data_IF_764857533852
#
_entry.id   IF_764857533852
#
_cell.length_a   1.000
_cell.length_b   1.000
_cell.length_c   1.000
_cell.angle_alpha   90.00
_cell.angle_beta   90.00
_cell.angle_gamma   90.00
#
_symmetry.space_group_name_H-M   'P 1'
#
loop_
_entity.id
_entity.type
_entity.pdbx_description
1 polymer ?
#
# COMPACT_ATOMS: atom_id res chain seq x y z
N UNK A 1 -19.35 -20.95 -10.31
CA UNK A 1 -19.41 -19.36 -9.44
C UNK A 1 -18.67 -18.60 -10.33
N UNK A 2 -19.41 -16.77 -10.55
CA UNK A 2 -18.25 -15.86 -11.08
C UNK A 2 -17.21 -15.57 -10.06
N UNK A 3 -15.87 -15.36 -10.76
CA UNK A 3 -14.69 -15.07 -10.15
C UNK A 3 -14.44 -14.63 -9.24
N UNK A 4 -15.31 -13.33 -9.02
CA UNK A 4 -15.48 -12.25 -7.53
C UNK A 4 -15.81 -12.96 -6.41
N UNK A 5 -16.75 -13.79 -6.74
CA UNK A 5 -17.44 -14.40 -5.22
C UNK A 5 -16.28 -15.42 -4.96
N UNK A 6 -15.51 -16.23 -5.36
CA UNK A 6 -14.63 -16.96 -5.25
C UNK A 6 -13.64 -16.21 -4.77
N UNK A 7 -12.78 -15.21 -5.12
CA UNK A 7 -12.09 -14.30 -4.50
C UNK A 7 -11.99 -13.53 -3.48
N UNK A 8 -13.61 -13.30 -3.60
CA UNK A 8 -14.06 -12.56 -1.99
C UNK A 8 -14.34 -13.76 -0.74
N UNK A 9 -14.09 -14.77 -1.24
CA UNK A 9 -14.11 -16.09 -0.39
C UNK A 9 -12.94 -16.48 0.14
N UNK A 10 -11.84 -16.11 -1.05
CA UNK A 10 -10.37 -16.46 -1.05
C UNK A 10 -9.69 -15.03 0.58
N UNK A 11 -10.31 -14.11 0.03
CA UNK A 11 -10.05 -12.72 1.10
C UNK A 11 -9.81 -12.95 2.54
N UNK A 12 -11.37 -13.28 2.70
CA UNK A 12 -12.74 -13.70 4.07
C UNK A 12 -12.16 -14.94 4.72
N UNK A 13 -11.42 -15.96 4.10
CA UNK A 13 -10.45 -17.26 4.58
C UNK A 13 -8.95 -16.68 5.45
N UNK A 14 -8.18 -15.99 4.34
CA UNK A 14 -7.14 -15.29 5.15
C UNK A 14 -6.86 -14.11 5.83
N UNK A 15 -8.10 -13.57 5.97
CA UNK A 15 -8.43 -12.23 7.10
C UNK A 15 -9.95 -12.59 7.00
N UNK A 16 -9.85 -13.11 8.76
CA UNK A 16 -10.68 -13.71 9.21
C UNK A 16 -11.47 -12.62 9.91
N UNK A 17 -10.81 -11.58 10.40
CA UNK A 17 -10.90 -10.21 11.28
C UNK A 17 -11.93 -9.38 10.08
N UNK A 18 -13.35 -9.29 10.34
CA UNK A 18 -14.05 -8.54 9.25
C UNK A 18 -13.51 -6.90 9.25
N UNK A 19 -13.01 -6.32 10.77
CA UNK A 19 -12.75 -4.57 10.37
C UNK A 19 -11.32 -5.18 9.86
N UNK A 20 -10.63 -5.73 10.14
CA UNK A 20 -8.99 -5.50 9.47
C UNK A 20 -9.38 -5.68 8.02
N UNK A 21 -9.90 -6.97 7.74
CA UNK A 21 -10.10 -7.17 5.94
C UNK A 21 -11.02 -5.91 5.21
N UNK A 22 -11.82 -5.25 5.79
CA UNK A 22 -12.71 -3.74 5.05
C UNK A 22 -11.37 -2.77 4.95
N UNK A 23 -10.66 -2.96 6.41
CA UNK A 23 -9.55 -1.49 6.23
C UNK A 23 -8.81 -1.66 5.36
N UNK A 24 -7.90 -3.17 5.20
CA UNK A 24 -7.16 -3.55 3.84
C UNK A 24 -7.93 -3.41 2.67
N UNK A 25 -8.68 -4.34 2.24
CA UNK A 25 -9.39 -3.69 0.97
C UNK A 25 -9.63 -2.53 0.80
N UNK A 26 -10.28 -1.78 1.95
CA UNK A 26 -10.11 -0.14 1.44
C UNK A 26 -8.62 0.89 1.13
N UNK A 27 -7.80 -0.05 2.02
CA UNK A 27 -6.90 1.10 1.74
C UNK A 27 -6.28 0.37 0.36
N UNK A 28 -6.02 -0.79 -0.34
CA UNK A 28 -5.68 -0.64 -1.25
C UNK A 28 -6.43 0.04 -2.39
N UNK A 29 -8.00 -0.09 -2.57
CA UNK A 29 -8.99 0.85 -3.27
C UNK A 29 -8.51 1.94 -3.31
N UNK A 30 -8.13 2.25 -2.27
CA UNK A 30 -7.89 4.02 -2.15
C UNK A 30 -6.34 4.45 -3.01
N UNK A 31 -5.77 3.57 -2.70
CA UNK A 31 -3.99 3.14 -3.30
C UNK A 31 -3.89 3.16 -4.77
N UNK A 32 -4.94 2.49 -5.34
CA UNK A 32 -5.10 2.09 -6.45
C UNK A 32 -6.05 3.19 -7.59
N UNK A 33 -6.90 4.02 -6.41
CA UNK A 33 -7.53 5.21 -6.88
C UNK A 33 -6.87 6.33 -7.18
N UNK A 34 -5.72 6.36 -5.97
CA UNK A 34 -5.05 7.46 -6.36
C UNK A 34 -3.91 7.31 -7.24
N UNK A 35 -3.36 6.01 -7.72
CA UNK A 35 -2.75 6.04 -8.87
C UNK A 35 -3.23 6.23 -10.02
N UNK A 36 -4.12 5.89 -10.33
CA UNK A 36 -4.79 5.83 -11.87
C UNK A 36 -5.17 7.62 -11.68
N UNK A 37 -5.66 8.27 -10.56
CA UNK A 37 -6.43 9.34 -10.69
C UNK A 37 -4.70 10.39 -10.56
N UNK A 38 -4.12 9.93 -10.09
CA UNK A 38 -2.49 10.74 -10.68
C UNK A 38 -2.21 10.97 -12.06
N UNK A 39 -2.24 10.06 -12.62
CA UNK A 39 -1.98 9.58 -14.39
C UNK A 39 -3.15 10.78 -14.67
N UNK A 40 -4.22 11.13 -14.22
CA UNK A 40 -5.00 12.24 -15.01
C UNK A 40 -4.80 13.85 -14.26
N UNK A 41 -3.78 13.88 -13.79
CA UNK A 41 -3.74 14.86 -13.31
C UNK A 41 -2.14 15.64 -13.81
N UNK A 42 -2.30 16.49 -14.60
CA UNK A 42 -0.94 17.30 -15.07
C UNK A 42 -0.40 18.84 -14.85
N UNK A 43 0.38 18.43 -14.37
CA UNK A 43 1.36 19.82 -13.75
C UNK A 43 2.47 20.20 -14.54
N UNK A 44 2.54 21.73 -14.97
CA UNK A 44 3.77 22.71 -14.87
C UNK A 44 4.85 22.32 -15.01
N UNK A 45 6.03 22.01 -15.31
CA UNK A 45 7.16 22.32 -14.71
C UNK A 45 7.83 23.28 -13.87
N UNK A 46 6.89 23.87 -13.67
CA UNK A 46 7.01 25.18 -12.62
C UNK A 46 6.33 24.57 -11.40
N UNK A 47 5.76 23.64 -11.12
CA UNK A 47 4.84 23.11 -9.94
C UNK A 47 3.50 23.62 -10.10
N UNK A 48 3.15 24.38 -10.95
CA UNK A 48 1.72 24.74 -11.10
C UNK A 48 0.70 23.68 -11.89
N UNK A 49 -0.81 23.87 -11.24
CA UNK A 49 -1.81 22.85 -12.16
C UNK A 49 -1.77 23.49 -13.37
N UNK A 50 -2.08 22.59 -14.18
CA UNK A 50 -2.37 23.00 -15.56
C UNK A 50 -3.31 23.64 -15.39
N UNK A 51 -4.08 24.76 -16.37
CA UNK A 51 -5.27 25.07 -16.25
C UNK A 51 -6.75 24.27 -16.82
N UNK A 52 -7.74 24.35 -16.43
CA UNK A 52 -8.06 23.57 -16.90
C UNK A 52 -9.47 22.75 -15.76
N UNK A 53 -10.63 22.76 -15.83
CA UNK A 53 -11.82 22.35 -14.84
C UNK A 53 -11.02 20.79 -14.34
N UNK A 54 -10.99 20.07 -15.47
CA UNK A 54 -10.70 18.22 -15.18
C UNK A 54 -9.57 18.52 -14.56
N UNK A 55 -8.30 19.31 -14.48
CA UNK A 55 -6.92 19.06 -14.00
C UNK A 55 -7.20 20.00 -12.47
N UNK A 56 -8.38 20.66 -12.48
CA UNK A 56 -8.73 20.85 -10.39
C UNK A 56 -9.67 19.95 -9.98
N UNK A 57 -10.26 19.69 -10.97
CA UNK A 57 -11.02 18.42 -10.37
C UNK A 57 -10.22 17.51 -9.81
N UNK A 58 -9.29 16.75 -10.82
CA UNK A 58 -8.42 15.22 -10.58
C UNK A 58 -7.81 15.72 -9.36
N UNK A 59 -7.02 17.20 -9.19
CA UNK A 59 -6.13 17.85 -7.87
C UNK A 59 -7.20 17.47 -6.65
N UNK A 60 -8.25 18.20 -6.68
CA UNK A 60 -9.06 17.70 -5.66
C UNK A 60 -8.92 16.54 -5.23
N UNK A 61 -9.89 15.50 -5.95
CA UNK A 61 -10.01 14.28 -5.91
C UNK A 61 -8.82 13.74 -5.70
N UNK A 62 -7.32 14.40 -5.86
CA UNK A 62 -6.59 13.94 -4.88
C UNK A 62 -5.94 14.14 -3.81
N UNK A 63 -6.35 15.11 -3.52
CA UNK A 63 -5.87 15.50 -2.19
C UNK A 63 -7.41 14.72 -1.08
N UNK A 64 -8.43 14.52 -1.45
CA UNK A 64 -9.44 14.33 -0.70
C UNK A 64 -8.98 12.62 -0.45
N UNK A 65 -8.54 11.89 -1.80
CA UNK A 65 -7.94 10.15 -1.48
C UNK A 65 -7.33 10.42 -1.08
N UNK A 66 -6.48 11.05 -1.02
CA UNK A 66 -4.74 11.08 -0.22
C UNK A 66 -5.03 11.29 1.58
N UNK A 67 -5.82 11.73 1.70
CA UNK A 67 -6.48 12.16 3.20
C UNK A 67 -7.26 11.16 4.14
N UNK A 68 -7.96 10.54 2.86
CA UNK A 68 -8.87 9.18 3.16
C UNK A 68 -7.31 7.75 3.19
N UNK A 69 -7.11 7.90 2.37
CA UNK A 69 -5.98 7.22 2.74
C UNK A 69 -4.76 7.08 3.99
N UNK A 70 -4.22 8.59 4.56
CA UNK A 70 -3.81 8.61 5.50
C UNK A 70 -4.42 8.07 7.18
N UNK A 71 -6.03 8.76 6.70
CA UNK A 71 -6.64 7.70 7.90
C UNK A 71 -7.19 6.25 8.07
N UNK A 72 -6.94 5.68 6.37
CA UNK A 72 -6.94 4.34 6.38
C UNK A 72 -5.61 3.58 7.23
N UNK A 73 -4.22 4.23 6.71
CA UNK A 73 -3.37 4.31 7.25
C UNK A 73 -3.01 4.37 8.53
N UNK A 74 -3.09 5.17 9.25
CA UNK A 74 -3.39 5.51 10.83
C UNK A 74 -4.17 3.93 11.20
N UNK A 75 -5.29 3.75 11.28
CA UNK A 75 -6.18 2.65 11.60
C UNK A 75 -5.19 1.53 10.86
N UNK A 76 -4.23 1.36 10.00
CA UNK A 76 -3.78 -0.29 10.21
C UNK A 76 -2.79 0.16 10.98
N UNK A 77 -2.09 0.97 11.10
CA UNK A 77 -0.90 1.02 12.28
C UNK A 77 -1.35 0.86 13.70
N UNK A 78 -2.67 1.22 14.12
CA UNK A 78 -2.96 0.93 15.20
C UNK A 78 -3.44 -0.40 15.47
N UNK A 79 -4.25 -1.25 14.23
CA UNK A 79 -4.78 -2.36 14.67
C UNK A 79 -3.08 -2.97 14.92
N UNK A 80 -2.75 -2.72 14.16
CA UNK A 80 -0.91 -3.76 13.93
C UNK A 80 -0.36 -3.35 15.16
N UNK A 81 -0.23 -2.14 15.72
CA UNK A 81 0.53 -2.17 17.41
C UNK A 81 -0.25 -2.94 18.54
N UNK A 82 -1.64 -2.35 18.01
CA UNK A 82 -2.61 -3.19 19.30
C UNK A 82 -2.99 -4.77 19.40
N UNK A 83 -2.90 -5.04 18.02
CA UNK A 83 -3.40 -6.41 18.25
C UNK A 83 -2.20 -7.43 17.84
N UNK A 84 -1.22 -6.58 17.28
CA UNK A 84 0.25 -7.67 16.50
C UNK A 84 1.36 -7.27 17.58
N UNK A 85 2.35 -7.69 17.24
CA UNK A 85 3.79 -7.52 17.22
C UNK A 85 4.70 -6.72 16.27
N UNK A 86 5.10 -5.12 16.82
CA UNK A 86 5.82 -4.77 15.93
C UNK A 86 7.34 -5.45 15.50
N UNK A 87 7.74 -6.37 16.42
CA UNK A 87 8.49 -7.31 15.88
C UNK A 87 8.12 -8.69 14.87
N UNK A 88 7.11 -8.54 14.82
CA UNK A 88 6.13 -9.49 13.40
C UNK A 88 6.62 -8.89 12.32
N UNK A 89 6.45 -7.54 12.43
CA UNK A 89 6.72 -7.06 10.60
C UNK A 89 8.15 -6.70 10.38
N UNK A 90 9.21 -6.26 11.43
CA UNK A 90 10.39 -6.19 11.46
C UNK A 90 11.28 -7.01 12.04
N UNK A 91 11.10 -8.12 12.25
CA UNK A 91 12.12 -8.93 13.05
C UNK A 91 13.26 -9.07 12.64
N UNK A 92 14.15 -8.68 11.87
CA UNK A 92 15.44 -8.10 11.19
C UNK A 92 15.89 -7.38 12.10
N UNK A 93 15.27 -6.19 12.21
CA UNK A 93 15.50 -5.16 13.54
C UNK A 93 15.93 -5.81 14.86
N UNK A 94 15.17 -6.80 15.06
CA UNK A 94 15.83 -7.46 16.56
C UNK A 94 16.59 -8.40 16.37
N UNK A 95 17.18 -8.86 15.03
CA UNK A 95 18.28 -9.92 14.54
C UNK A 95 17.54 -11.42 14.53
N UNK A 96 15.99 -11.10 14.48
CA UNK A 96 15.36 -12.48 14.31
C UNK A 96 14.91 -12.76 12.99
N UNK A 97 15.87 -13.40 12.41
CA UNK A 97 15.93 -13.66 10.85
C UNK A 97 15.43 -15.08 10.82
N UNK A 98 15.56 -15.98 11.51
CA UNK A 98 15.10 -17.63 11.36
C UNK A 98 14.30 -18.16 10.55
N UNK A 99 13.20 -17.37 10.47
CA UNK A 99 11.61 -17.32 9.74
C UNK A 99 12.27 -17.19 8.24
N UNK A 100 12.79 -15.86 8.18
CA UNK A 100 12.63 -14.81 7.22
C UNK A 100 13.58 -15.44 6.33
N UNK A 101 15.31 -16.29 6.97
CA UNK A 101 16.11 -17.02 6.07
C UNK A 101 14.96 -18.42 5.68
N UNK A 102 14.30 -19.22 6.05
CA UNK A 102 14.01 -20.18 5.84
C UNK A 102 13.05 -20.04 4.59
N UNK A 103 11.92 -18.94 4.93
CA UNK A 103 11.10 -18.39 3.25
C UNK A 103 11.83 -17.82 2.41
N UNK A 104 12.85 -17.53 2.67
CA UNK A 104 13.95 -17.04 1.37
C UNK A 104 14.12 -18.87 0.54
N UNK A 105 14.33 -19.48 1.15
CA UNK A 105 15.11 -20.64 0.95
C UNK A 105 14.28 -21.67 0.06
N UNK A 106 12.98 -21.31 0.69
CA UNK A 106 11.42 -21.99 -0.03
C UNK A 106 11.38 -21.17 -1.19
N UNK A 107 11.49 -20.09 -1.69
CA UNK A 107 11.21 -19.19 -2.96
C UNK A 107 12.44 -19.71 -3.47
N UNK A 108 13.55 -19.48 -3.42
CA UNK A 108 14.91 -19.98 -4.18
C UNK A 108 14.76 -21.76 -4.76
N UNK A 109 13.59 -22.23 -3.76
CA UNK A 109 13.57 -23.95 -4.15
C UNK A 109 11.86 -23.81 -5.17
N UNK A 110 11.69 -22.86 -5.31
CA UNK A 110 10.35 -22.70 -6.06
C UNK A 110 8.70 -23.22 -5.30
N UNK A 111 9.26 -22.84 -3.87
CA UNK A 111 7.87 -23.32 -2.90
C UNK A 111 7.26 -21.89 -2.52
N UNK A 112 6.14 -21.78 -2.42
CA UNK A 112 5.88 -20.52 -1.59
C UNK A 112 5.54 -20.80 -0.46
N UNK A 113 5.98 -19.98 0.60
CA UNK A 113 6.27 -20.21 2.02
C UNK A 113 4.88 -19.99 2.59
N UNK A 114 4.69 -21.23 3.40
CA UNK A 114 3.03 -20.71 4.32
C UNK A 114 3.19 -19.72 5.21
N UNK A 115 1.79 -18.89 5.28
CA UNK A 115 1.67 -17.89 6.02
C UNK A 115 1.68 -18.02 7.83
N UNK A 116 2.50 -17.80 8.08
CA UNK A 116 3.21 -17.15 9.74
C UNK A 116 3.58 -16.37 10.09
N UNK A 117 3.97 -16.09 11.70
CA UNK A 117 3.96 -15.23 12.19
C UNK A 117 5.91 -14.68 11.70
N UNK A 118 6.07 -13.60 11.95
CA UNK A 118 7.62 -12.95 11.61
C UNK A 118 7.67 -13.70 9.90
N UNK A 119 7.22 -14.43 9.17
CA UNK A 119 7.24 -14.72 8.17
C UNK A 119 7.31 -13.33 6.64
N UNK A 120 7.18 -13.67 5.73
CA UNK A 120 7.87 -12.67 4.32
C UNK A 120 6.36 -12.25 4.44
N UNK A 121 5.08 -12.74 4.40
CA UNK A 121 4.26 -12.14 4.45
C UNK A 121 4.11 -10.98 5.28
N UNK A 122 3.90 -11.35 6.30
CA UNK A 122 4.30 -10.03 7.75
C UNK A 122 5.20 -8.81 7.31
N UNK A 123 6.36 -9.14 6.82
CA UNK A 123 7.49 -8.46 6.45
C UNK A 123 7.41 -7.72 5.64
N UNK A 124 6.87 -8.30 4.25
CA UNK A 124 5.84 -7.61 3.19
C UNK A 124 5.07 -6.45 3.68
N UNK A 125 4.26 -6.96 4.15
CA UNK A 125 3.00 -6.04 5.17
C UNK A 125 3.96 -5.19 5.62
N UNK A 126 4.71 -4.93 6.92
CA UNK A 126 5.10 -4.25 7.44
C UNK A 126 6.39 -3.14 6.40
N UNK A 127 6.90 -3.55 5.31
CA UNK A 127 7.42 -2.31 4.00
C UNK A 127 6.42 -2.01 3.31
N UNK A 128 5.29 -2.72 3.29
CA UNK A 128 4.27 -1.53 2.62
C UNK A 128 3.51 -0.77 3.11
N UNK A 129 3.25 -0.69 4.83
CA UNK A 129 3.35 0.42 5.97
C UNK A 129 4.22 1.28 5.88
N UNK A 130 5.68 0.98 6.13
CA UNK A 130 7.17 2.05 5.68
C UNK A 130 6.59 2.81 4.73
N UNK A 131 6.39 2.22 3.35
CA UNK A 131 6.50 3.01 2.15
C UNK A 131 5.32 3.97 1.87
N UNK A 132 3.99 3.22 2.45
CA UNK A 132 2.71 4.35 2.84
C UNK A 132 3.28 5.43 3.93
N UNK A 133 3.43 5.23 4.64
CA UNK A 133 4.08 6.44 5.63
C UNK A 133 5.17 7.51 5.21
N UNK A 134 5.87 6.72 4.30
CA UNK A 134 7.34 7.90 3.53
C UNK A 134 6.90 8.54 2.38
N UNK A 135 5.68 8.23 1.93
CA UNK A 135 4.63 8.94 0.71
C UNK A 135 3.58 9.65 1.14
N UNK A 136 2.90 9.35 2.34
CA UNK A 136 1.94 10.37 2.96
C UNK A 136 2.77 11.21 3.73
N UNK A 137 4.05 10.97 4.31
CA UNK A 137 4.73 12.23 5.03
C UNK A 137 5.41 13.54 4.08
N UNK A 138 5.63 12.90 2.86
CA UNK A 138 6.11 13.97 1.84
C UNK A 138 5.13 14.33 0.74
N UNK A 139 3.38 13.97 0.67
CA UNK A 139 2.31 14.53 0.11
C UNK A 139 1.90 15.46 1.13
N UNK A 140 2.30 14.96 2.36
CA UNK A 140 1.40 16.20 3.18
C UNK A 140 2.61 17.45 3.29
N UNK A 141 3.62 17.39 3.65
CA UNK A 141 4.82 18.62 3.39
C UNK A 141 4.89 19.18 2.05
N UNK A 142 4.69 18.65 1.38
CA UNK A 142 4.31 18.95 0.12
C UNK A 142 3.00 19.87 -0.25
N UNK A 143 1.99 19.00 0.39
CA UNK A 143 0.74 20.10 0.32
C UNK A 143 0.39 21.69 1.45
N UNK A 144 1.37 21.21 2.43
CA UNK A 144 1.76 22.21 3.35
C UNK A 144 2.65 23.70 2.63
N UNK A 145 3.17 22.89 1.97
CA UNK A 145 4.28 24.06 1.41
C UNK A 145 3.52 24.62 0.31
N UNK A 146 2.38 23.93 -0.83
CA UNK A 146 2.15 24.36 -1.76
C UNK A 146 1.20 25.38 -1.39
N UNK A 147 0.24 25.13 -0.34
CA UNK A 147 -0.85 26.01 0.28
C UNK A 147 -0.35 27.23 1.06
N UNK A 148 1.58 27.54 1.13
CA UNK A 148 1.96 28.44 1.68
C UNK A 148 2.49 29.51 0.53
N UNK A 149 2.55 28.95 -0.78
CA UNK A 149 2.84 29.82 -2.09
C UNK A 149 4.54 29.26 -1.63
N UNK A 150 5.09 28.41 -0.88
CA UNK A 150 6.49 28.44 -0.38
C UNK A 150 7.51 27.77 -1.98
N UNK A 151 8.59 28.76 -2.16
CA UNK A 151 9.79 28.05 -3.06
C UNK A 151 10.06 26.68 -3.03
N UNK A 152 9.72 25.87 -1.70
CA UNK A 152 10.52 24.58 -1.70
C UNK A 152 9.12 23.34 -2.27
N UNK A 153 8.12 23.92 -2.80
CA UNK A 153 6.66 23.15 -2.80
C UNK A 153 7.15 22.35 -3.81
N UNK A 154 7.67 22.60 -4.79
CA UNK A 154 8.04 21.52 -6.19
C UNK A 154 9.16 20.83 -5.97
N UNK A 155 10.15 20.75 -4.94
CA UNK A 155 11.21 19.58 -4.56
C UNK A 155 10.06 18.88 -3.68
N UNK A 156 9.73 19.13 -2.94
CA UNK A 156 8.48 18.19 -2.08
C UNK A 156 7.46 17.62 -2.82
N UNK A 157 7.38 17.93 -3.89
CA UNK A 157 6.08 17.22 -5.04
C UNK A 157 7.06 16.37 -5.65
N UNK A 158 8.33 16.81 -6.50
CA UNK A 158 9.18 15.79 -7.05
C UNK A 158 9.68 14.30 -5.92
N UNK A 159 9.87 14.72 -4.37
CA UNK A 159 9.76 13.62 -3.78
C UNK A 159 8.99 12.63 -3.72
N UNK A 160 7.61 13.12 -3.50
CA UNK A 160 6.62 12.72 -3.70
C UNK A 160 6.71 12.05 -4.81
N UNK A 161 6.42 12.56 -5.95
CA UNK A 161 6.49 11.54 -6.80
C UNK A 161 7.84 10.85 -7.08
N UNK A 162 8.61 10.85 -7.03
CA UNK A 162 9.78 9.69 -6.88
C UNK A 162 9.32 8.32 -5.54
N UNK A 163 8.54 9.27 -4.78
CA UNK A 163 8.49 8.09 -3.81
C UNK A 163 7.15 6.91 -4.23
N UNK A 164 6.59 7.48 -5.43
CA UNK A 164 5.15 6.91 -5.62
C UNK A 164 5.96 5.34 -5.92
N UNK A 165 6.95 5.33 -6.84
CA UNK A 165 7.55 4.30 -7.35
C UNK A 165 7.66 2.53 -6.21
N UNK A 166 7.51 3.21 -4.71
CA UNK A 166 7.83 2.03 -3.92
C UNK A 166 6.47 1.82 -3.77
N UNK A 167 5.30 2.29 -3.96
CA UNK A 167 4.07 2.13 -3.59
C UNK A 167 3.47 1.39 -5.19
N UNK A 168 4.27 1.62 -6.16
CA UNK A 168 3.50 0.87 -7.67
C UNK A 168 4.46 -0.16 -7.21
N UNK A 169 5.99 -0.54 -6.65
CA UNK A 169 6.58 -1.72 -7.24
C UNK A 169 5.83 -2.61 -6.02
N UNK A 170 5.49 -1.81 -4.66
CA UNK A 170 4.63 -2.73 -3.23
C UNK A 170 3.60 -3.54 -4.45
N UNK A 171 2.41 -2.51 -4.82
CA UNK A 171 1.01 -3.19 -5.37
C UNK A 171 1.51 -3.68 -6.50
N UNK A 172 2.52 -4.33 -7.36
CA UNK A 172 2.79 -5.14 -8.04
C UNK A 172 3.05 -6.28 -7.32
N UNK A 173 4.08 -6.19 -6.62
CA UNK A 173 4.65 -7.33 -6.08
C UNK A 173 3.57 -8.02 -5.10
N UNK A 174 3.28 -7.21 -3.74
CA UNK A 174 2.47 -8.09 -2.96
C UNK A 174 0.59 -8.41 -3.60
N UNK A 175 0.54 -7.57 -4.21
CA UNK A 175 -1.20 -7.39 -4.88
C UNK A 175 -0.66 -8.95 -6.14
N UNK A 176 0.35 -8.90 -6.87
CA UNK A 176 0.92 -9.91 -7.95
C UNK A 176 0.82 -11.40 -7.60
N UNK A 177 1.33 -11.13 -5.74
CA UNK A 177 1.60 -13.00 -5.32
C UNK A 177 0.03 -12.93 -4.43
N UNK A 178 -0.46 -12.12 -4.01
CA UNK A 178 -2.16 -12.27 -3.62
C UNK A 178 -2.89 -12.95 -4.62
N UNK A 179 -3.01 -12.46 -5.76
CA UNK A 179 -3.69 -13.10 -7.29
C UNK A 179 -2.55 -14.48 -7.80
N UNK A 180 -1.67 -14.67 -7.51
CA UNK A 180 -1.14 -15.69 -8.04
C UNK A 180 -1.41 -17.27 -6.64
N UNK A 181 -1.41 -16.83 -5.50
CA UNK A 181 -1.82 -17.40 -4.58
C UNK A 181 -3.56 -17.26 -4.70
N UNK A 182 -4.77 -17.05 -4.90
CA UNK A 182 -5.68 -17.13 -5.19
C UNK A 182 -6.03 -17.92 -6.60
N UNK A 183 -5.26 -18.15 -7.44
CA UNK A 183 -4.92 -18.81 -8.66
C UNK A 183 -4.55 -19.88 -8.37
N UNK A 184 -3.37 -20.42 -7.82
CA UNK A 184 -3.19 -21.81 -7.06
C UNK A 184 -4.32 -22.33 -6.16
N UNK A 185 -5.19 -22.08 -5.58
CA UNK A 185 -5.49 -22.46 -4.63
C UNK A 185 -7.11 -22.19 -4.92
N UNK A 186 -7.60 -21.27 -6.36
CA UNK A 186 -8.77 -21.03 -6.21
C UNK A 186 -10.02 -22.59 -6.38
N UNK A 187 -9.76 -23.51 -7.02
CA UNK A 187 -10.53 -24.95 -6.48
C UNK A 187 -11.18 -24.83 -5.25
N UNK A 188 -10.33 -24.28 -4.27
CA UNK A 188 -10.66 -24.74 -2.72
C UNK A 188 -12.32 -23.68 -2.93
N UNK A 189 -12.15 -22.29 -3.48
CA UNK A 189 -12.79 -21.31 -3.06
C UNK A 189 -13.71 -21.54 -4.41
N UNK A 190 -14.33 -22.40 -4.71
CA UNK A 190 -15.18 -22.93 -6.02
C UNK A 190 -16.34 -22.98 -5.41
#
# INVERSE_FOLDING_TARGET
MPLLRSFWRYISYYFPNVGLRHLHTTLAGLIILQILNSNLLHMTHAGAVKAGMFNTLFLWLHIILGSLTIIATLGMIIFMLTKQSFRQFFPYLFGDNTVLKDDLKQIIKGKLPEPREQGLGNIIQGLGIGALILIEVAALLWLVLWLNNSPYANDAREIHKSLTGLIEAYLIGHGGMAVLHFLIERKRFN
#
